data_IF_134220341932
#
_entry.id   IF_134220341932
#
_cell.length_a   1.000
_cell.length_b   1.000
_cell.length_c   1.000
_cell.angle_alpha   90.00
_cell.angle_beta   90.00
_cell.angle_gamma   90.00
#
_symmetry.space_group_name_H-M   'P 1'
#
loop_
_entity.id
_entity.type
_entity.pdbx_description
1 polymer ?
#
# COMPACT_ATOMS: atom_id res chain seq x y z
N UNK A 1 3.22 3.84 -9.13
CA UNK A 1 2.67 5.27 -8.71
C UNK A 1 2.19 5.82 -10.25
N UNK A 2 1.33 6.96 -10.57
CA UNK A 2 1.37 7.67 -11.36
C UNK A 2 1.25 9.13 -11.32
N UNK A 3 1.47 10.11 -12.15
CA UNK A 3 0.89 11.53 -11.93
C UNK A 3 -0.44 11.85 -11.61
N UNK A 4 -1.40 10.92 -12.47
CA UNK A 4 -2.83 11.34 -12.21
C UNK A 4 -3.25 10.93 -11.05
N UNK A 5 -2.87 9.64 -10.54
CA UNK A 5 -3.37 9.59 -8.98
C UNK A 5 -2.45 10.51 -7.40
N UNK A 6 -1.92 10.94 -8.25
CA UNK A 6 -1.06 12.18 -7.04
C UNK A 6 -2.25 13.32 -7.36
N UNK A 7 -2.48 13.89 -8.04
CA UNK A 7 -3.54 15.05 -8.19
C UNK A 7 -4.60 14.34 -8.29
N UNK A 8 -5.44 13.36 -7.90
CA UNK A 8 -6.65 12.89 -7.59
C UNK A 8 -6.29 12.92 -6.10
N UNK A 9 -5.18 12.21 -5.31
CA UNK A 9 -5.08 12.43 -3.52
C UNK A 9 -5.20 13.35 -3.23
N UNK A 10 -4.31 14.62 -4.40
CA UNK A 10 -4.15 16.34 -3.88
C UNK A 10 -6.05 16.92 -3.32
N UNK A 11 -6.59 16.56 -5.33
CA UNK A 11 -7.98 17.24 -5.24
C UNK A 11 -8.90 16.55 -3.95
N UNK A 12 -8.46 15.73 -3.07
CA UNK A 12 -9.33 14.69 -2.48
C UNK A 12 -9.10 15.32 -0.99
N UNK A 13 -8.01 16.24 -0.57
CA UNK A 13 -7.47 16.50 0.32
C UNK A 13 -8.30 18.29 0.31
N UNK A 14 -8.65 18.72 1.67
CA UNK A 14 -8.95 20.11 2.14
C UNK A 14 -8.16 20.97 1.76
N UNK A 15 -8.64 21.99 1.80
CA UNK A 15 -7.71 23.28 0.85
C UNK A 15 -6.35 23.55 1.80
N UNK A 16 -6.16 23.19 3.20
CA UNK A 16 -5.46 23.27 4.05
C UNK A 16 -5.32 21.92 4.72
N UNK A 17 -4.56 21.38 4.63
CA UNK A 17 -3.77 19.80 5.17
C UNK A 17 -2.19 20.03 5.68
N UNK A 18 -2.06 18.90 6.41
CA UNK A 18 -0.64 18.76 6.77
C UNK A 18 -0.09 18.13 5.69
N UNK A 19 0.90 18.24 5.59
CA UNK A 19 1.92 17.84 4.33
C UNK A 19 2.68 16.09 4.54
N UNK A 20 2.20 15.78 6.02
CA UNK A 20 2.97 14.55 6.42
C UNK A 20 1.30 13.49 6.15
N UNK A 21 0.15 13.87 5.76
CA UNK A 21 -0.96 13.48 5.43
C UNK A 21 -1.08 13.02 4.08
N UNK A 22 -0.94 14.21 3.19
CA UNK A 22 -0.62 14.27 1.83
C UNK A 22 0.69 12.51 1.53
N UNK A 23 1.98 12.96 1.94
CA UNK A 23 2.83 11.58 2.14
C UNK A 23 2.66 10.18 2.35
N UNK A 24 1.71 9.91 3.70
CA UNK A 24 1.22 9.00 4.26
C UNK A 24 0.22 8.08 3.30
N UNK A 25 -0.57 8.85 2.79
CA UNK A 25 -1.81 8.49 1.68
C UNK A 25 -1.05 8.19 0.22
N UNK A 26 -0.11 9.41 -0.48
CA UNK A 26 0.74 8.50 -1.59
C UNK A 26 1.29 7.27 -1.27
N UNK A 27 2.03 7.35 0.04
CA UNK A 27 3.03 5.77 0.48
C UNK A 27 1.85 4.72 0.35
N UNK A 28 0.70 4.69 1.12
CA UNK A 28 -0.70 3.48 0.97
C UNK A 28 -0.61 3.88 -0.04
N UNK A 29 -1.23 4.52 -1.24
CA UNK A 29 -1.51 4.24 -2.09
C UNK A 29 -0.47 3.39 -3.39
N UNK A 30 0.80 3.58 -3.17
CA UNK A 30 1.77 3.30 -4.20
C UNK A 30 2.36 1.51 -3.44
N UNK A 31 2.02 1.51 -1.94
CA UNK A 31 1.85 0.25 -1.44
C UNK A 31 0.53 -0.68 -2.16
N UNK A 32 -0.44 -0.60 -2.07
CA UNK A 32 -1.32 -1.00 -3.50
C UNK A 32 -1.35 -1.30 -4.14
N UNK A 33 -1.06 -0.30 -4.98
CA UNK A 33 -0.21 -0.73 -6.28
C UNK A 33 1.26 -1.54 -6.57
N UNK A 34 1.99 -2.25 -5.78
CA UNK A 34 2.47 -2.51 -5.96
C UNK A 34 2.41 -3.80 -5.40
N UNK A 35 1.20 -3.98 -3.99
CA UNK A 35 0.33 -5.35 -4.32
C UNK A 35 -0.29 -5.92 -5.40
N UNK A 36 -0.54 -5.15 -6.04
CA UNK A 36 -1.63 -5.47 -7.41
C UNK A 36 -0.76 -6.20 -7.98
N UNK A 37 0.46 -5.88 -8.55
CA UNK A 37 1.78 -6.17 -9.53
C UNK A 37 2.05 -7.28 -8.65
N UNK A 38 2.00 -7.68 -7.38
CA UNK A 38 2.51 -8.42 -6.93
C UNK A 38 1.60 -10.27 -6.97
N UNK A 39 0.22 -9.67 -6.76
CA UNK A 39 -1.01 -10.86 -7.44
C UNK A 39 -0.58 -11.09 -8.46
N UNK A 40 -1.03 -10.11 -9.75
CA UNK A 40 -0.72 -10.44 -10.88
C UNK A 40 0.60 -11.02 -11.26
N UNK A 41 1.77 -10.89 -11.11
CA UNK A 41 3.00 -11.73 -10.92
C UNK A 41 3.24 -12.89 -10.12
N UNK A 42 1.99 -13.54 -9.25
CA UNK A 42 1.64 -14.75 -8.52
C UNK A 42 2.74 -14.50 -7.32
N UNK A 43 3.05 -13.96 -6.92
CA UNK A 43 3.80 -13.32 -5.56
C UNK A 43 3.13 -13.07 -4.48
N UNK A 44 2.48 -14.41 -4.24
CA UNK A 44 1.29 -14.32 -3.23
C UNK A 44 1.63 -15.42 -2.31
N UNK A 45 1.29 -15.16 -1.26
CA UNK A 45 1.26 -16.85 0.15
C UNK A 45 0.25 -17.13 -0.01
N UNK A 46 0.38 -18.30 -0.05
CA UNK A 46 -0.87 -19.51 0.50
C UNK A 46 -1.48 -19.08 1.71
N UNK A 47 -2.56 -19.34 2.60
CA UNK A 47 -2.82 -18.32 3.95
C UNK A 47 -2.02 -19.81 4.93
N UNK A 48 -2.05 -20.61 4.35
CA UNK A 48 -1.63 -21.87 5.46
C UNK A 48 -0.07 -21.75 5.62
N UNK A 49 0.70 -20.91 4.76
CA UNK A 49 2.40 -20.51 4.70
C UNK A 49 2.92 -19.36 5.26
N UNK A 50 1.48 -18.52 5.59
CA UNK A 50 1.53 -17.27 6.20
C UNK A 50 1.28 -17.42 8.08
N UNK A 51 0.21 -18.23 8.29
CA UNK A 51 0.08 -18.80 9.38
C UNK A 51 1.19 -19.42 9.65
N UNK A 52 2.38 -20.26 9.75
CA UNK A 52 3.35 -20.94 9.72
C UNK A 52 4.61 -20.30 10.36
N UNK A 53 4.45 -19.15 8.94
CA UNK A 53 5.40 -17.97 9.16
C UNK A 53 5.29 -17.21 10.43
N UNK A 54 4.59 -16.95 10.77
CA UNK A 54 3.94 -15.68 12.06
C UNK A 54 4.27 -17.20 13.25
N UNK A 55 3.76 -18.08 13.29
CA UNK A 55 3.92 -18.80 14.24
C UNK A 55 5.43 -19.61 14.62
N UNK A 56 6.14 -19.26 13.80
CA UNK A 56 7.62 -19.64 13.96
C UNK A 56 7.99 -18.37 14.31
N UNK A 57 8.04 -17.17 14.13
CA UNK A 57 8.44 -15.38 14.75
C UNK A 57 7.94 -15.75 16.27
N UNK A 58 7.06 -16.06 16.82
CA UNK A 58 6.38 -15.82 18.28
C UNK A 58 7.01 -16.63 19.21
N UNK A 59 8.35 -18.05 18.85
CA UNK A 59 8.81 -18.63 19.67
C UNK A 59 10.22 -18.37 19.59
#
# INVERSE_FOLDING_TARGET
MNKAKVIETLNSLPEEFKTEELVEKLLFLEKVENARQEVAAGKVLPVAEVIKSIAISLN
#
